data_IF_169742658501
#
_entry.id   IF_169742658501
#
_cell.length_a   1.000
_cell.length_b   1.000
_cell.length_c   1.000
_cell.angle_alpha   90.00
_cell.angle_beta   90.00
_cell.angle_gamma   90.00
#
_symmetry.space_group_name_H-M   'P 1'
#
loop_
_entity.id
_entity.type
_entity.pdbx_description
1 polymer ?
#
# COMPACT_ATOMS: atom_id res chain seq x y z
N UNK A 1 -9.79 -9.23 -9.78
CA UNK A 1 -9.74 -9.39 -8.30
C UNK A 1 -10.24 -10.37 -7.87
N UNK A 2 -11.71 -11.03 -8.26
CA UNK A 2 -12.24 -11.77 -8.03
C UNK A 2 -11.58 -13.20 -8.48
N UNK A 3 -11.33 -13.20 -9.24
CA UNK A 3 -10.46 -14.55 -10.29
C UNK A 3 -9.06 -14.53 -10.25
N UNK A 4 -8.43 -13.99 -9.89
CA UNK A 4 -7.11 -13.67 -9.42
C UNK A 4 -6.83 -14.74 -8.35
N UNK A 5 -5.77 -15.77 -8.49
CA UNK A 5 -4.85 -16.64 -8.17
C UNK A 5 -4.04 -16.07 -6.65
N UNK A 6 -4.38 -16.78 -5.74
CA UNK A 6 -3.70 -16.31 -4.07
C UNK A 6 -2.36 -15.90 -4.35
N UNK A 7 -1.85 -16.77 -4.87
CA UNK A 7 -0.27 -17.23 -4.54
C UNK A 7 0.46 -15.70 -5.87
N UNK A 8 -0.07 -15.85 -6.36
CA UNK A 8 -0.14 -14.83 -7.76
C UNK A 8 -0.15 -13.13 -6.88
N UNK A 9 -1.73 -13.13 -6.25
CA UNK A 9 -1.33 -12.00 -5.77
C UNK A 9 -0.65 -11.45 -4.76
N UNK A 10 -0.52 -12.46 -3.39
CA UNK A 10 0.61 -12.66 -2.47
C UNK A 10 2.00 -12.00 -3.23
N UNK A 11 2.59 -12.89 -4.17
CA UNK A 11 3.67 -12.55 -4.78
C UNK A 11 3.80 -10.84 -5.36
N UNK A 12 2.52 -10.34 -5.91
CA UNK A 12 2.22 -9.60 -6.60
C UNK A 12 2.16 -7.88 -5.44
N UNK A 13 2.27 -8.81 -4.17
CA UNK A 13 1.86 -8.00 -3.39
C UNK A 13 3.12 -7.62 -2.24
N UNK A 14 3.90 -8.63 -2.36
CA UNK A 14 5.23 -8.49 -2.24
C UNK A 14 6.32 -7.62 -3.05
N UNK A 15 5.66 -7.77 -4.56
CA UNK A 15 6.61 -7.64 -5.30
C UNK A 15 6.21 -6.13 -5.60
N UNK A 16 4.90 -5.97 -5.40
CA UNK A 16 4.81 -4.21 -5.15
C UNK A 16 5.30 -3.53 -4.26
N UNK A 17 5.41 -2.00 -4.53
CA UNK A 17 6.63 -1.13 -3.67
C UNK A 17 5.88 -0.95 -2.22
N UNK A 18 4.53 -1.03 -2.47
CA UNK A 18 3.63 0.00 -1.63
C UNK A 18 3.05 -0.70 -0.65
N UNK A 19 3.60 -1.18 0.42
CA UNK A 19 2.73 -2.08 1.39
C UNK A 19 1.98 -1.46 2.79
N UNK A 20 1.03 -2.02 2.87
CA UNK A 20 -0.44 -1.33 3.92
C UNK A 20 0.93 -1.96 5.26
N UNK A 21 0.96 -1.43 6.60
CA UNK A 21 1.58 -1.72 7.59
C UNK A 21 -0.06 -2.07 8.67
N UNK A 22 -0.88 -2.05 7.96
CA UNK A 22 -2.55 -2.51 8.95
C UNK A 22 -2.74 -1.38 10.22
N UNK A 23 -1.98 0.06 10.45
CA UNK A 23 -2.26 1.17 11.25
C UNK A 23 -3.12 2.37 9.97
N UNK A 24 -3.15 3.14 10.73
CA UNK A 24 -4.08 4.44 10.37
C UNK A 24 -3.25 5.62 10.99
N UNK A 25 -3.41 6.26 10.51
CA UNK A 25 -3.29 8.12 11.01
C UNK A 25 -4.52 8.78 12.43
N UNK A 26 -4.20 9.58 12.51
CA UNK A 26 -5.35 10.31 13.43
C UNK A 26 -6.51 11.10 12.51
N UNK A 27 -6.63 11.38 11.19
CA UNK A 27 -7.51 11.01 10.54
C UNK A 27 -8.30 9.72 10.08
N UNK A 28 -7.75 8.43 10.34
CA UNK A 28 -8.49 7.68 9.93
C UNK A 28 -7.46 6.80 8.68
N UNK A 29 -7.07 7.85 7.86
CA UNK A 29 -6.41 7.48 6.49
C UNK A 29 -5.27 5.99 7.00
N UNK A 30 -5.58 5.00 5.91
CA UNK A 30 -4.45 3.97 6.02
C UNK A 30 -3.20 4.60 5.24
N UNK A 31 -1.98 3.62 6.31
CA UNK A 31 -0.64 3.74 6.42
C UNK A 31 -0.10 3.10 5.04
N UNK A 32 0.55 3.48 4.10
CA UNK A 32 1.38 2.83 3.37
C UNK A 32 2.66 2.94 3.22
N UNK A 33 3.74 2.41 3.47
CA UNK A 33 5.11 2.41 3.77
C UNK A 33 5.75 2.01 2.27
N UNK A 34 6.90 2.60 1.14
CA UNK A 34 6.78 2.42 0.20
C UNK A 34 8.55 2.53 0.67
N UNK A 35 9.65 1.86 1.17
CA UNK A 35 11.02 1.91 0.83
C UNK A 35 11.51 1.56 -0.46
N UNK A 36 12.38 2.58 -1.04
CA UNK A 36 12.91 3.18 -2.26
C UNK A 36 14.03 2.42 -2.19
N UNK A 37 14.58 2.02 -1.18
CA UNK A 37 16.11 1.22 -1.17
C UNK A 37 15.91 -0.26 -1.68
N UNK A 38 14.44 -1.53 -1.41
CA UNK A 38 14.09 -2.26 -2.17
C UNK A 38 13.53 -1.98 -3.69
N UNK A 39 13.78 -1.38 -4.47
CA UNK A 39 13.42 -0.93 -5.56
C UNK A 39 14.86 -1.05 -6.26
N UNK A 40 15.50 -1.92 -7.18
CA UNK A 40 16.08 -1.46 -7.84
C UNK A 40 15.84 -2.14 -9.45
N UNK A 41 15.94 -1.62 -10.07
CA UNK A 41 16.35 -1.70 -11.63
C UNK A 41 16.04 -3.64 -12.07
N UNK A 42 16.77 -4.11 -11.43
CA UNK A 42 16.62 -5.46 -11.89
C UNK A 42 15.47 -6.21 -11.42
N UNK A 43 14.82 -6.06 -9.70
CA UNK A 43 13.66 -6.28 -9.32
C UNK A 43 12.51 -5.64 -10.43
N UNK A 44 12.47 -4.37 -11.00
CA UNK A 44 11.82 -3.95 -11.71
C UNK A 44 11.49 -4.58 -13.27
N UNK A 45 11.99 -4.84 -13.67
CA UNK A 45 12.54 -5.34 -14.91
C UNK A 45 12.30 -7.31 -14.60
N UNK A 46 12.04 -7.61 -13.78
CA UNK A 46 11.70 -8.93 -13.06
C UNK A 46 10.22 -8.94 -12.65
N UNK A 47 9.78 -8.37 -12.41
CA UNK A 47 8.29 -7.63 -11.93
C UNK A 47 7.57 -8.10 -13.28
N UNK A 48 8.04 -6.27 -14.56
CA UNK A 48 7.40 -6.17 -15.21
C UNK A 48 7.80 -7.70 -16.24
N UNK A 49 8.74 -8.10 -16.64
CA UNK A 49 8.56 -9.67 -17.17
C UNK A 49 7.97 -10.71 -16.92
N UNK A 50 7.87 -11.03 -15.60
CA UNK A 50 7.26 -11.89 -14.94
C UNK A 50 5.74 -11.43 -14.87
N UNK A 51 4.95 -10.48 -14.97
CA UNK A 51 4.24 -9.90 -15.35
C UNK A 51 3.13 -9.48 -16.48
N UNK A 52 4.21 -8.88 -17.20
CA UNK A 52 3.88 -8.80 -18.74
C UNK A 52 3.62 -9.62 -19.71
N UNK A 53 3.82 -11.13 -18.95
CA UNK A 53 3.48 -12.33 -19.84
C UNK A 53 2.08 -13.30 -19.20
N UNK A 54 1.07 -13.06 -20.24
CA UNK A 54 -0.17 -12.66 -20.09
C UNK A 54 -0.99 -13.50 -18.87
N UNK A 55 -1.67 -13.00 -17.93
CA UNK A 55 -2.84 -13.63 -17.66
C UNK A 55 -3.82 -14.14 -18.35
N UNK A 56 -2.92 -15.63 -18.74
CA UNK A 56 -4.26 -16.85 -19.53
C UNK A 56 -5.14 -16.91 -18.26
N UNK A 57 -6.78 -16.32 -18.36
CA UNK A 57 -7.98 -16.82 -17.45
C UNK A 57 -8.61 -16.48 -19.13
N UNK A 58 -9.17 -17.83 -18.95
CA UNK A 58 -10.08 -18.20 -20.31
C UNK A 58 -11.14 -17.05 -20.85
N UNK A 59 -11.44 -15.97 -20.39
CA UNK A 59 -12.84 -14.95 -20.33
C UNK A 59 -12.58 -13.91 -21.11
N UNK A 60 -11.45 -12.81 -20.52
CA UNK A 60 -11.81 -11.76 -21.03
C UNK A 60 -10.05 -11.13 -21.55
N UNK A 61 -9.90 -10.71 -22.84
CA UNK A 61 -9.62 -10.09 -23.46
C UNK A 61 -9.42 -8.49 -22.96
N UNK A 62 -8.52 -8.65 -21.74
CA UNK A 62 -8.02 -6.89 -21.51
C UNK A 62 -6.84 -6.42 -22.04
N UNK A 63 -6.64 -5.52 -23.51
CA UNK A 63 -5.38 -4.98 -23.70
C UNK A 63 -4.31 -4.86 -23.06
N UNK A 64 -4.56 -4.50 -21.62
CA UNK A 64 -3.58 -4.21 -20.54
C UNK A 64 -2.59 -4.65 -20.12
N UNK A 65 -1.02 -4.19 -20.70
CA UNK A 65 -0.26 -5.21 -20.09
C UNK A 65 -0.34 -5.93 -18.06
N UNK A 66 -0.23 -7.23 -18.51
CA UNK A 66 -0.35 -7.70 -16.42
C UNK A 66 0.18 -7.40 -15.64
N UNK A 67 1.25 -6.47 -15.72
CA UNK A 67 1.92 -5.81 -14.86
C UNK A 67 0.95 -4.55 -14.05
N UNK A 68 0.13 -3.94 -15.19
CA UNK A 68 -0.77 -2.90 -14.79
C UNK A 68 -2.30 -3.42 -14.35
N UNK A 69 -2.54 -4.77 -14.64
CA UNK A 69 -3.68 -5.49 -13.78
C UNK A 69 -3.62 -5.82 -12.34
N UNK A 70 -2.27 -6.46 -12.12
CA UNK A 70 -1.82 -6.39 -10.61
C UNK A 70 -1.63 -5.17 -10.55
N UNK A 71 -1.49 -3.80 -10.37
CA UNK A 71 -1.82 -2.59 -9.97
C UNK A 71 -3.25 -2.17 -9.79
N UNK A 72 -4.40 -2.74 -10.84
CA UNK A 72 -5.64 -2.55 -10.66
C UNK A 72 -6.08 -3.23 -9.51
N UNK A 73 -5.54 -4.59 -9.18
CA UNK A 73 -5.91 -5.44 -7.99
C UNK A 73 -5.67 -5.24 -6.95
N UNK A 74 -4.34 -4.54 -6.46
CA UNK A 74 -4.21 -3.72 -5.66
C UNK A 74 -4.87 -2.69 -5.33
N UNK A 75 -5.79 -1.48 -6.07
CA UNK A 75 -6.16 -0.67 -6.24
C UNK A 75 -7.70 -0.96 -5.59
N UNK A 76 -8.21 -2.21 -6.32
CA UNK A 76 -9.81 -2.72 -6.05
C UNK A 76 -9.43 -3.07 -3.98
N UNK A 77 -8.25 -3.85 -3.78
CA UNK A 77 -8.35 -4.14 -2.25
C UNK A 77 -8.13 -2.83 -1.82
N UNK A 78 -7.39 -1.47 -1.43
CA UNK A 78 -7.58 -0.10 -1.15
C UNK A 78 -8.85 0.16 -1.10
N UNK A 79 -9.50 0.40 -2.42
CA UNK A 79 -11.10 0.52 -2.81
C UNK A 79 -12.38 -0.51 -1.69
N UNK A 80 -12.14 -1.67 -1.75
CA UNK A 80 -13.21 -2.57 -1.71
C UNK A 80 -13.14 -3.05 -0.41
N UNK A 81 -11.95 -2.96 0.30
CA UNK A 81 -11.53 -3.05 1.67
C UNK A 81 -10.70 -2.59 2.38
N UNK A 82 -9.83 -1.99 1.77
CA UNK A 82 -8.77 -1.15 2.86
C UNK A 82 -9.91 0.39 3.86
N UNK A 83 -10.60 1.21 2.42
CA UNK A 83 -10.96 2.24 2.72
C UNK A 83 -12.78 1.95 3.64
N UNK A 84 -13.48 1.47 3.45
CA UNK A 84 -14.50 0.89 3.88
C UNK A 84 -14.30 0.38 5.22
N UNK A 85 -13.55 -0.53 5.44
CA UNK A 85 -12.79 -1.22 6.65
C UNK A 85 -12.60 0.11 7.52
N UNK A 86 -11.67 1.27 7.05
CA UNK A 86 -11.27 2.03 8.25
C UNK A 86 -12.58 3.46 8.24
N UNK A 87 -13.52 3.64 7.49
CA UNK A 87 -14.74 4.30 7.43
C UNK A 87 -15.48 3.90 8.77
N UNK A 88 -15.74 2.53 9.18
CA UNK A 88 -16.34 2.08 10.61
C UNK A 88 -15.60 2.47 11.42
N UNK A 89 -14.04 2.85 11.42
CA UNK A 89 -13.36 2.72 12.23
C UNK A 89 -13.24 4.25 13.35
N UNK A 90 -13.59 3.97 14.68
CA UNK A 90 -13.32 5.35 15.33
C UNK A 90 -12.59 6.67 15.04
N UNK A 91 -12.56 7.38 14.67
CA UNK A 91 -12.16 8.71 14.18
C UNK A 91 -12.76 10.05 14.17
N UNK A 92 -11.55 11.37 14.08
CA UNK A 92 -12.26 12.19 14.35
C UNK A 92 -13.95 12.98 13.71
N UNK A 93 -13.49 12.60 12.53
CA UNK A 93 -14.89 13.18 11.85
C UNK A 93 -15.69 11.64 11.14
N UNK A 94 -16.52 11.17 11.73
CA UNK A 94 -16.99 10.14 11.18
C UNK A 94 -17.90 10.52 10.66
N UNK A 95 -18.57 11.57 10.00
CA UNK A 95 -19.70 12.12 8.78
C UNK A 95 -18.88 11.72 7.24
N UNK A 96 -17.65 11.58 7.18
CA UNK A 96 -17.10 11.64 5.88
C UNK A 96 -16.51 10.73 5.21
N UNK A 97 -16.76 9.76 4.72
CA UNK A 97 -16.13 8.24 4.36
C UNK A 97 -14.15 8.26 3.82
N UNK A 98 -14.05 7.25 4.49
CA UNK A 98 -12.41 7.46 4.15
C UNK A 98 -12.18 7.46 2.76
N UNK A 99 -11.97 8.03 1.36
CA UNK A 99 -11.58 7.69 0.59
C UNK A 99 -9.74 7.95 -0.13
N UNK A 100 -8.64 8.49 1.01
CA UNK A 100 -7.72 8.76 0.66
C UNK A 100 -6.53 7.44 1.99
N UNK A 101 -6.06 7.81 0.91
CA UNK A 101 -4.72 6.90 1.90
C UNK A 101 -3.19 8.06 2.18
N UNK A 102 -2.51 7.25 3.32
CA UNK A 102 -0.87 8.35 3.82
C UNK A 102 -0.12 7.48 3.33
N UNK A 103 1.32 7.97 2.61
CA UNK A 103 2.02 7.33 2.12
C UNK A 103 3.77 7.76 2.89
N UNK A 104 4.22 6.92 3.48
CA UNK A 104 5.67 7.23 3.87
C UNK A 104 6.46 6.44 2.86
N UNK A 105 7.23 7.21 2.14
CA UNK A 105 8.19 6.67 1.10
C UNK A 105 9.70 7.06 1.99
N UNK A 106 10.49 5.81 2.16
CA UNK A 106 11.87 5.51 2.76
C UNK A 106 12.88 5.71 1.68
N UNK A 107 13.49 6.68 1.45
CA UNK A 107 14.90 7.32 0.78
C UNK A 107 15.62 7.07 1.88
N UNK A 108 16.20 6.50 2.91
CA UNK A 108 16.81 5.94 3.73
C UNK A 108 17.94 5.11 2.86
N UNK A 109 19.08 5.48 2.59
CA UNK A 109 20.24 4.83 1.77
C UNK A 109 20.18 5.02 0.15
N UNK A 110 18.93 5.53 -0.39
CA UNK A 110 18.61 5.68 -1.54
C UNK A 110 19.82 7.00 -2.20
N UNK A 111 20.78 6.48 -3.53
CA UNK A 111 21.48 7.19 -4.10
C UNK A 111 20.85 8.20 -4.79
N UNK A 112 21.79 8.99 -5.40
CA UNK A 112 20.85 9.60 -6.28
C UNK A 112 20.57 9.83 -7.44
N UNK A 113 21.57 8.55 -7.87
CA UNK A 113 21.68 7.26 -9.14
C UNK A 113 20.68 6.73 -9.15
N UNK A 114 20.35 6.36 -7.80
CA UNK A 114 19.21 5.26 -7.81
C UNK A 114 18.11 5.83 -7.70
N UNK A 115 17.97 7.27 -7.32
CA UNK A 115 16.30 7.79 -7.39
C UNK A 115 16.66 7.97 -9.17
N UNK A 116 16.95 8.33 -9.78
CA UNK A 116 16.93 8.35 -11.07
C UNK A 116 17.03 7.45 -12.28
N UNK A 117 17.45 6.30 -11.63
CA UNK A 117 17.06 5.24 -12.25
C UNK A 117 15.89 4.54 -12.47
N UNK A 118 15.07 5.35 -11.31
CA UNK A 118 13.86 4.36 -10.73
C UNK A 118 12.41 5.48 -11.36
N UNK A 119 13.10 6.47 -11.45
CA UNK A 119 12.16 7.83 -11.92
C UNK A 119 10.91 7.33 -12.76
N UNK A 120 11.41 7.26 -13.93
CA UNK A 120 10.55 6.42 -15.13
C UNK A 120 9.88 5.72 -14.19
N UNK A 121 9.50 4.41 -13.76
CA UNK A 121 8.62 3.85 -12.70
C UNK A 121 7.71 4.72 -12.06
N UNK A 122 8.50 5.54 -11.19
CA UNK A 122 7.21 6.66 -10.07
C UNK A 122 6.52 7.38 -11.14
N UNK A 123 7.09 8.11 -11.65
CA UNK A 123 6.05 8.66 -12.58
C UNK A 123 4.90 8.33 -13.91
N UNK A 124 5.45 6.88 -14.08
CA UNK A 124 4.43 6.24 -14.61
C UNK A 124 3.27 5.33 -13.60
N UNK A 125 3.81 5.19 -12.66
CA UNK A 125 3.15 4.49 -11.73
C UNK A 125 1.55 6.21 -11.24
N UNK A 126 2.16 6.82 -10.78
CA UNK A 126 1.97 8.78 -10.24
C UNK A 126 0.85 8.96 -11.37
N UNK A 127 0.99 8.84 -12.68
CA UNK A 127 0.60 8.99 -13.57
C UNK A 127 -0.41 8.39 -13.74
N UNK A 128 -0.51 6.73 -13.59
CA UNK A 128 -1.49 5.55 -13.82
C UNK A 128 -2.36 5.86 -12.69
N UNK A 129 -2.39 6.07 -11.44
CA UNK A 129 -2.80 6.80 -9.95
C UNK A 129 -3.69 7.58 -10.30
N UNK A 130 -2.95 8.74 -10.95
CA UNK A 130 -3.78 10.02 -10.83
C UNK A 130 -4.96 9.59 -12.48
N UNK A 131 -4.82 9.05 -12.86
CA UNK A 131 -5.94 8.88 -14.36
C UNK A 131 -6.89 8.03 -13.67
N UNK A 132 -6.52 6.87 -13.37
CA UNK A 132 -7.30 5.85 -12.70
C UNK A 132 -8.25 6.14 -11.29
N UNK A 133 -7.64 6.72 -10.56
CA UNK A 133 -7.84 6.94 -9.20
C UNK A 133 -7.61 8.46 -8.86
N UNK A 134 -8.51 9.30 -9.15
CA UNK A 134 -8.61 10.59 -8.88
C UNK A 134 -8.71 10.60 -7.34
N UNK A 135 -8.26 11.60 -6.37
CA UNK A 135 -8.37 11.76 -5.15
C UNK A 135 -8.02 10.78 -3.79
N UNK A 136 -7.19 9.96 -4.44
CA UNK A 136 -7.35 8.74 -3.74
C UNK A 136 -5.80 8.96 -2.64
N UNK A 137 -5.61 10.12 -2.79
CA UNK A 137 -4.09 10.35 -2.31
C UNK A 137 -4.13 11.33 -1.29
N UNK A 138 -3.97 10.88 -0.18
CA UNK A 138 -4.40 12.05 0.70
C UNK A 138 -2.75 12.83 1.40
N UNK A 139 -1.65 12.28 2.24
CA UNK A 139 -0.56 12.57 2.78
C UNK A 139 0.81 11.42 1.68
N UNK A 140 1.92 12.61 1.62
CA UNK A 140 3.09 11.92 1.21
C UNK A 140 4.19 12.09 2.34
N UNK A 141 5.01 11.75 3.07
CA UNK A 141 5.79 11.78 3.88
C UNK A 141 7.09 11.22 3.40
N UNK A 142 8.08 12.05 2.80
CA UNK A 142 9.86 11.37 2.61
C UNK A 142 10.50 11.51 3.29
N UNK A 143 10.78 10.10 4.05
CA UNK A 143 11.72 10.32 4.88
C UNK A 143 13.04 9.85 4.56
N UNK A 144 14.15 10.00 5.75
CA UNK A 144 15.29 9.40 5.33
C UNK A 144 16.36 10.47 4.28
N UNK A 145 15.78 11.78 3.80
CA UNK A 145 16.37 12.64 2.91
C UNK A 145 17.52 12.87 3.34
N UNK A 146 18.49 12.59 2.11
CA UNK A 146 20.07 13.26 2.06
C UNK A 146 20.08 14.32 1.49
N UNK A 147 20.87 15.74 1.99
CA UNK A 147 21.22 16.65 0.92
C UNK A 147 21.50 16.89 -0.26
N UNK A 148 22.14 15.78 -0.69
CA UNK A 148 21.78 15.25 -2.43
C UNK A 148 20.36 15.54 -2.68
N UNK A 149 19.39 14.71 -2.34
CA UNK A 149 18.07 15.10 -2.53
C UNK A 149 17.47 15.80 -2.71
N UNK A 150 17.49 16.80 -1.85
CA UNK A 150 17.02 18.32 -2.15
C UNK A 150 17.30 18.82 -3.37
N UNK A 151 18.22 18.97 -3.87
CA UNK A 151 18.30 18.98 -5.35
C UNK A 151 17.64 18.17 -6.44
N UNK A 152 17.89 16.93 -6.12
CA UNK A 152 16.58 16.20 -6.94
C UNK A 152 15.30 16.53 -6.94
N UNK A 153 14.75 16.52 -5.20
CA UNK A 153 13.71 16.69 -5.71
C UNK A 153 13.22 18.35 -6.29
N UNK A 154 13.74 19.13 -6.03
CA UNK A 154 13.97 20.65 -7.06
C UNK A 154 13.48 20.10 -8.25
N UNK A 155 14.16 19.33 -8.77
CA UNK A 155 14.09 18.55 -10.36
C UNK A 155 12.65 18.16 -10.76
N UNK A 156 11.85 17.17 -9.55
CA UNK A 156 11.34 16.46 -9.37
C UNK A 156 9.92 16.87 -9.15
N UNK A 157 9.73 17.82 -8.50
CA UNK A 157 8.71 18.84 -8.38
C UNK A 157 7.47 19.17 -9.95
N UNK A 158 8.55 19.19 -11.05
CA UNK A 158 8.20 19.02 -12.60
C UNK A 158 7.47 18.24 -12.81
N UNK A 159 7.43 17.17 -12.20
CA UNK A 159 6.31 15.95 -12.56
C UNK A 159 5.17 15.43 -11.95
N UNK A 160 5.26 16.37 -11.28
CA UNK A 160 3.80 16.23 -9.71
C UNK A 160 2.93 17.78 -10.09
N UNK A 161 2.01 17.23 -10.15
CA UNK A 161 0.50 17.96 -10.32
C UNK A 161 0.58 19.47 -8.72
N UNK A 162 0.18 20.74 -9.06
CA UNK A 162 0.31 21.74 -7.65
C UNK A 162 -0.64 20.89 -6.59
N UNK A 163 -1.34 20.12 -6.88
CA UNK A 163 -2.47 19.35 -5.72
C UNK A 163 -1.52 18.33 -5.11
N UNK A 164 -0.79 17.46 -6.25
CA UNK A 164 -0.02 16.53 -5.29
C UNK A 164 1.31 17.10 -4.28
N UNK A 165 1.94 17.88 -5.21
CA UNK A 165 2.89 18.79 -4.23
C UNK A 165 2.40 19.49 -2.94
N UNK A 166 1.59 20.15 -3.23
CA UNK A 166 0.80 20.29 -2.04
C UNK A 166 0.66 19.23 -0.42
N UNK A 167 0.93 17.85 -0.54
CA UNK A 167 0.44 17.21 -0.09
C UNK A 167 1.53 16.42 -0.08
N UNK A 168 2.60 16.95 -0.13
CA UNK A 168 4.30 16.37 -0.26
C UNK A 168 4.93 16.98 1.29
N UNK A 169 5.40 16.10 2.14
CA UNK A 169 6.08 16.32 2.87
C UNK A 169 7.87 15.87 2.85
N UNK A 170 8.57 16.60 2.87
CA UNK A 170 10.32 15.95 2.67
C UNK A 170 10.90 16.24 4.10
N UNK A 171 10.75 15.00 4.47
CA UNK A 171 11.39 15.30 6.01
C UNK A 171 12.82 14.67 6.37
N UNK A 172 13.43 15.88 6.58
CA UNK A 172 15.21 15.54 7.04
C UNK A 172 15.09 14.27 8.07
N UNK A 173 16.27 13.58 8.38
CA UNK A 173 16.26 12.27 9.36
C UNK A 173 15.88 12.67 10.78
N UNK A 174 16.23 14.30 11.51
CA UNK A 174 16.29 14.22 12.27
C UNK A 174 15.01 15.16 12.71
N UNK A 175 14.15 15.14 12.14
CA UNK A 175 12.65 15.79 12.07
C UNK A 175 11.66 15.00 11.63
N UNK A 176 12.01 13.51 10.82
CA UNK A 176 10.86 12.79 10.62
C UNK A 176 10.14 11.89 11.50
N UNK A 177 10.82 11.62 12.38
CA UNK A 177 10.12 10.71 13.66
C UNK A 177 9.06 12.07 14.35
N UNK A 178 9.23 12.97 14.44
CA UNK A 178 8.82 14.07 15.68
C UNK A 178 7.56 14.46 14.52
N UNK A 179 7.47 14.72 13.17
CA UNK A 179 6.94 15.45 12.56
C UNK A 179 5.83 14.24 12.31
N UNK A 180 6.00 13.14 11.82
CA UNK A 180 5.23 11.66 11.49
C UNK A 180 4.44 11.24 12.96
N UNK A 181 5.17 11.50 13.51
CA UNK A 181 4.46 11.52 15.48
C UNK A 181 2.92 12.64 15.55
N UNK A 182 3.27 14.00 14.99
CA UNK A 182 2.35 15.14 14.61
C UNK A 182 0.77 13.84 14.13
N UNK A 183 1.30 13.79 12.90
CA UNK A 183 0.26 12.68 12.13
C UNK A 183 -0.32 11.53 12.64
N UNK A 184 0.20 11.03 12.99
CA UNK A 184 0.24 9.37 13.47
C UNK A 184 0.24 9.13 15.04
N UNK A 185 -0.16 8.21 15.66
CA UNK A 185 0.18 7.46 16.65
C UNK A 185 1.64 6.90 16.81
N UNK A 186 2.11 6.86 17.61
CA UNK A 186 3.24 6.27 18.33
C UNK A 186 3.42 4.56 17.70
N UNK A 187 2.13 3.80 18.03
CA UNK A 187 1.73 2.41 17.84
C UNK A 187 1.41 2.28 16.13
N UNK A 188 1.27 2.96 15.69
CA UNK A 188 0.89 3.05 14.27
C UNK A 188 2.17 3.13 13.50
N UNK A 189 3.37 3.85 13.98
CA UNK A 189 4.17 3.85 12.92
C UNK A 189 5.26 2.83 13.41
N UNK A 190 6.07 2.22 12.12
CA UNK A 190 6.91 1.33 12.39
C UNK A 190 8.24 1.60 13.63
N UNK A 191 8.77 0.45 13.98
CA UNK A 191 9.84 1.19 14.85
C UNK A 191 10.92 1.56 14.15
N UNK A 192 11.19 1.32 12.66
CA UNK A 192 12.28 1.84 11.69
C UNK A 192 11.67 3.26 11.79
N UNK A 193 11.01 3.57 11.81
CA UNK A 193 10.57 5.89 11.44
C UNK A 193 10.67 6.13 13.35
N UNK A 194 11.01 5.34 13.77
CA UNK A 194 11.12 5.81 15.43
C UNK A 194 9.83 5.23 16.47
N UNK A 195 8.68 4.87 15.89
CA UNK A 195 7.23 4.51 16.51
C UNK A 195 7.76 3.12 17.02
N UNK A 196 6.40 2.22 17.37
CA UNK A 196 6.20 1.24 18.71
C UNK A 196 5.68 0.21 17.58
N UNK A 197 5.40 -0.08 16.16
CA UNK A 197 4.70 -1.26 15.57
C UNK A 197 5.79 -1.88 14.80
N UNK A 198 6.08 -3.27 15.38
CA UNK A 198 6.58 -4.46 14.50
C UNK A 198 6.23 -4.86 13.75
N UNK A 199 6.49 -3.78 12.69
CA UNK A 199 5.90 -4.52 11.52
C UNK A 199 7.10 -4.23 10.35
N UNK A 200 7.60 -4.56 9.77
CA UNK A 200 8.85 -4.48 8.16
C UNK A 200 8.23 -4.80 7.42
N UNK A 201 8.69 -4.03 6.00
CA UNK A 201 8.32 -4.20 4.58
C UNK A 201 8.38 -5.85 4.37
N UNK A 202 7.17 -6.11 3.77
CA UNK A 202 7.06 -7.62 3.37
C UNK A 202 5.98 -8.32 4.13
N UNK A 203 6.17 -7.92 5.71
CA UNK A 203 5.34 -8.63 6.36
C UNK A 203 3.51 -8.51 6.17
N UNK A 204 3.05 -9.45 6.60
CA UNK A 204 1.49 -8.71 6.26
C UNK A 204 1.12 -7.72 7.05
N UNK A 205 -0.03 -7.17 7.24
CA UNK A 205 -0.13 -5.97 8.01
C UNK A 205 -1.25 -6.35 9.44
N UNK A 206 -0.63 -5.18 9.78
CA UNK A 206 -0.65 -5.55 11.55
C UNK A 206 -1.85 -4.51 11.50
N UNK A 207 -3.22 -5.25 11.75
CA UNK A 207 -4.75 -4.24 12.48
C UNK A 207 -4.51 -4.37 13.94
N UNK A 208 -4.88 -2.91 14.16
CA UNK A 208 -5.13 -2.74 15.70
C UNK A 208 -6.84 -3.21 15.96
N UNK A 209 -6.77 -3.30 17.52
CA UNK A 209 -7.79 -3.96 17.70
C UNK A 209 -9.16 -3.70 17.26
N UNK A 210 -9.37 -2.69 17.10
CA UNK A 210 -10.84 -2.11 16.76
C UNK A 210 -10.98 -2.47 15.04
N UNK A 211 -10.11 -2.75 14.43
CA UNK A 211 -10.26 -3.37 13.02
C UNK A 211 -9.85 -4.57 13.15
N UNK A 212 -9.43 -5.42 13.96
CA UNK A 212 -9.25 -6.40 14.34
C UNK A 212 -10.93 -7.50 14.90
N UNK A 213 -11.28 -6.30 15.69
CA UNK A 213 -12.98 -6.85 16.39
C UNK A 213 -13.62 -7.14 14.67
N UNK A 214 -13.80 -6.10 13.54
CA UNK A 214 -14.54 -6.13 12.61
C UNK A 214 -13.82 -7.28 11.78
N UNK A 215 -12.84 -7.36 11.26
CA UNK A 215 -12.14 -7.94 10.51
C UNK A 215 -11.18 -9.08 10.87
N UNK A 216 -12.20 -10.07 11.98
CA UNK A 216 -11.56 -11.25 13.23
C UNK A 216 -11.42 -12.19 12.37
N UNK A 217 -12.32 -12.59 11.35
CA UNK A 217 -12.38 -13.36 10.28
C UNK A 217 -11.25 -13.74 9.44
N UNK A 218 -10.28 -12.66 9.45
CA UNK A 218 -9.16 -12.61 8.62
C UNK A 218 -8.02 -13.21 9.46
N UNK A 219 -7.97 -13.25 10.47
CA UNK A 219 -6.96 -14.03 11.22
C UNK A 219 -7.36 -15.55 11.52
N UNK A 220 -6.98 -16.52 11.70
CA UNK A 220 -6.64 -17.98 11.25
C UNK A 220 -5.74 -18.61 12.33
N UNK A 221 -6.16 -18.60 13.22
CA UNK A 221 -5.21 -19.27 14.84
C UNK A 221 -4.45 -20.62 14.07
N UNK A 222 -3.45 -20.58 13.82
CA UNK A 222 -2.41 -21.85 14.17
C UNK A 222 -2.78 -23.39 14.93
N UNK A 223 -2.25 -24.21 14.96
CA UNK A 223 -2.60 -25.23 16.04
C UNK A 223 -1.76 -24.72 17.51
N UNK A 224 -0.89 -23.65 17.40
CA UNK A 224 -0.25 -23.32 18.31
C UNK A 224 -0.63 -21.98 19.25
N UNK A 225 -2.30 -21.82 18.44
CA UNK A 225 -2.58 -20.63 18.87
C UNK A 225 -2.31 -19.15 18.14
N UNK A 226 -1.04 -19.59 17.18
CA UNK A 226 -0.58 -18.04 16.53
C UNK A 226 -1.30 -17.67 15.42
N UNK A 227 -1.97 -16.09 15.53
CA UNK A 227 -2.95 -15.33 14.75
C UNK A 227 -2.00 -15.06 13.61
N UNK A 228 -2.44 -16.01 12.23
CA UNK A 228 -2.03 -15.28 11.04
C UNK A 228 -3.04 -14.62 10.25
N UNK A 229 -2.33 -13.53 9.60
CA UNK A 229 -3.58 -12.67 8.20
C UNK A 229 -3.65 -13.66 7.15
N UNK A 230 -4.92 -14.04 6.50
CA UNK A 230 -5.38 -14.22 5.55
C UNK A 230 -4.46 -13.46 4.60
N UNK A 231 -4.30 -14.88 3.75
CA UNK A 231 -3.48 -14.38 2.22
C UNK A 231 -4.72 -14.42 1.23
N UNK A 232 -4.61 -13.15 0.15
CA UNK A 232 -5.34 -13.45 -0.81
C UNK A 232 -6.12 -12.02 -0.83
N UNK A 233 -6.71 -12.06 -1.88
CA UNK A 233 -8.11 -10.28 -2.41
C UNK A 233 -9.21 -11.11 -1.50
N UNK A 234 -9.54 -9.73 -0.67
CA UNK A 234 -10.32 -9.59 0.09
C UNK A 234 -11.17 -8.05 0.15
N UNK A 235 -12.37 -7.92 -0.20
CA UNK A 235 -13.47 -7.49 0.04
C UNK A 235 -14.31 -6.72 1.28
N UNK A 236 -14.60 -5.88 1.43
CA UNK A 236 -15.49 -5.25 3.26
C UNK A 236 -16.95 -5.33 2.46
N UNK A 237 -17.94 -5.96 2.60
CA UNK A 237 -19.38 -5.60 2.34
C UNK A 237 -20.17 -5.68 2.97
N UNK A 238 -21.05 -4.66 3.33
CA UNK A 238 -22.50 -4.60 3.99
C UNK A 238 -21.57 -5.10 6.12
N UNK A 239 -20.48 -4.41 6.07
CA UNK A 239 -19.89 -4.37 7.38
C UNK A 239 -19.05 -5.87 7.79
N UNK A 240 -18.88 -6.60 6.53
CA UNK A 240 -18.65 -7.82 6.88
C UNK A 240 -16.99 -7.70 5.86
N UNK A 241 -16.32 -8.59 6.21
CA UNK A 241 -15.39 -8.81 5.48
C UNK A 241 -15.48 -10.44 4.53
N UNK A 242 -15.33 -10.64 3.18
CA UNK A 242 -15.41 -11.50 1.94
C UNK A 242 -14.40 -11.68 1.96
N UNK A 243 -13.56 -13.03 2.03
CA UNK A 243 -12.53 -13.18 1.12
C UNK A 243 -12.95 -14.05 -0.21
N UNK A 244 -11.95 -13.09 -1.10
CA UNK A 244 -12.20 -13.50 -2.64
C UNK A 244 -10.70 -14.71 -3.17
N UNK A 245 -10.81 -14.61 -4.56
CA UNK A 245 -9.78 -14.96 -5.11
C UNK A 245 -9.60 -16.52 -5.37
N UNK A 246 -8.73 -16.95 -6.50
CA UNK A 246 -8.77 -18.67 -6.70
C UNK A 246 -7.92 -19.20 -5.92
N UNK A 247 -7.99 -20.40 -4.61
CA UNK A 247 -6.90 -21.48 -4.48
C UNK A 247 -7.00 -22.78 -4.77
N UNK A 248 -5.78 -23.14 -5.16
CA UNK A 248 -5.83 -24.41 -5.76
C UNK A 248 -6.65 -24.46 -6.93
N UNK A 249 -7.12 -23.59 -7.46
CA UNK A 249 -7.86 -23.64 -8.79
C UNK A 249 -9.58 -23.48 -8.27
N UNK A 250 -9.80 -23.55 -6.97
CA UNK A 250 -11.23 -23.46 -6.74
C UNK A 250 -11.53 -21.70 -5.83
N UNK A 251 -12.39 -21.51 -6.37
CA UNK A 251 -12.65 -19.56 -5.94
C UNK A 251 -12.88 -20.21 -4.77
N UNK A 252 -12.13 -19.26 -3.72
CA UNK A 252 -12.51 -18.82 -2.31
C UNK A 252 -13.83 -17.92 -2.20
N UNK A 253 -15.06 -17.65 -2.19
CA UNK A 253 -15.87 -17.06 -1.90
C UNK A 253 -16.55 -17.66 -0.37
N UNK A 254 -16.51 -16.73 0.49
CA UNK A 254 -17.16 -17.48 1.25
C UNK A 254 -17.42 -15.64 2.02
N UNK A 255 -18.59 -15.70 2.74
CA UNK A 255 -18.92 -14.53 3.05
C UNK A 255 -18.31 -14.93 4.98
N UNK A 256 -17.77 -14.63 5.48
CA UNK A 256 -16.90 -14.87 6.64
C UNK A 256 -17.91 -13.80 7.56
N UNK A 257 -18.89 -14.90 8.38
CA UNK A 257 -19.83 -14.29 9.55
C UNK A 257 -19.33 -13.79 10.96
#
# INVERSE_FOLDING_TARGET
YSHMDVDHYEESRQMVFCAMNGRRDYQGLPVYVFPVNHFTKERMDTYISKFSSSITGETHHTELPGHILNFHALYENLLDFVMPLRSQLPRPNMDVSVSAKTHIIDITDADFGHFWKIRRYLREASSLATAYYPETLGRIFIVGSCPSFIKAWAIAKNWFDRNILAKIYVLSPRDATSTLLTYMHNSSLPEEYGGTLRWKWGDMPDLDEPARLIASSLYQSDEKGQKSFIKGPVAFCDGRVQVLGMANGRPREYVTC
#
